data_IF_731040316256
#
_entry.id   IF_731040316256
#
_cell.length_a   1.000
_cell.length_b   1.000
_cell.length_c   1.000
_cell.angle_alpha   90.00
_cell.angle_beta   90.00
_cell.angle_gamma   90.00
#
_symmetry.space_group_name_H-M   'P 1'
#
loop_
_entity.id
_entity.type
_entity.pdbx_description
1 polymer ?
#
# COMPACT_ATOMS: atom_id res chain seq x y z
N UNK A 1 6.63 -12.56 21.39
CA UNK A 1 5.86 -12.71 20.51
C UNK A 1 5.35 -12.29 19.06
N UNK A 2 5.30 -12.47 18.45
CA UNK A 2 5.56 -12.59 16.85
C UNK A 2 3.59 -12.59 16.22
N UNK A 3 3.26 -11.35 15.68
CA UNK A 3 1.97 -10.88 15.21
C UNK A 3 2.06 -11.09 13.56
N UNK A 4 1.53 -11.90 12.72
CA UNK A 4 1.68 -12.08 11.58
C UNK A 4 0.49 -10.82 11.17
N UNK A 5 1.01 -10.02 10.02
CA UNK A 5 -0.15 -9.32 9.54
C UNK A 5 -0.15 -9.76 7.97
N UNK A 6 -1.53 -9.80 7.46
CA UNK A 6 -1.69 -9.69 5.95
C UNK A 6 -1.87 -8.32 5.37
N UNK A 7 -1.39 -7.97 4.13
CA UNK A 7 -1.61 -6.25 3.81
C UNK A 7 -1.79 -6.31 2.55
N UNK A 8 -2.33 -5.64 1.77
CA UNK A 8 -2.29 -5.50 0.24
C UNK A 8 -1.79 -4.13 -0.05
N UNK A 9 -1.05 -4.40 -1.55
CA UNK A 9 -0.42 -2.77 -2.02
C UNK A 9 -1.15 -1.91 -2.20
N UNK A 10 -0.41 -0.79 -2.55
CA UNK A 10 -1.62 0.68 -1.91
C UNK A 10 -2.07 0.42 -0.34
N UNK A 11 -1.97 0.10 -0.05
CA UNK A 11 -2.86 0.06 1.42
C UNK A 11 -2.58 0.84 2.33
N UNK A 12 -3.00 1.71 2.94
CA UNK A 12 -2.17 2.30 4.84
C UNK A 12 -2.80 1.31 5.25
N UNK A 13 -1.50 1.40 6.59
CA UNK A 13 -1.86 0.26 7.89
C UNK A 13 -1.55 1.20 8.79
N UNK A 14 -1.84 0.39 10.33
CA UNK A 14 -0.94 1.19 11.39
C UNK A 14 -1.00 -0.16 12.55
N UNK A 15 0.32 -0.13 12.56
CA UNK A 15 0.62 -0.84 13.43
C UNK A 15 0.46 -0.23 15.23
N UNK A 16 0.57 -1.00 16.16
CA UNK A 16 0.05 -0.28 17.76
C UNK A 16 0.68 -1.18 18.34
N UNK A 17 1.83 -0.16 19.72
CA UNK A 17 1.75 -1.21 21.06
C UNK A 17 1.54 -0.25 21.94
N UNK A 18 0.97 -1.02 23.00
CA UNK A 18 1.06 -0.51 24.23
C UNK A 18 2.27 -0.99 24.82
N UNK A 19 2.67 0.02 25.98
CA UNK A 19 4.31 0.21 26.67
C UNK A 19 3.46 0.02 27.93
N UNK A 20 4.80 -0.40 28.86
CA UNK A 20 4.05 -0.24 30.21
C UNK A 20 4.94 1.30 30.80
N UNK A 21 4.27 1.63 32.08
CA UNK A 21 4.56 2.80 32.51
C UNK A 21 6.09 3.81 32.39
N UNK A 22 6.63 2.37 32.81
CA UNK A 22 8.12 2.99 32.92
C UNK A 22 9.11 2.94 31.59
N UNK A 23 8.16 2.88 30.60
CA UNK A 23 8.98 3.34 29.19
C UNK A 23 9.13 4.72 28.91
N UNK A 24 9.99 5.18 28.54
CA UNK A 24 10.13 6.84 28.17
C UNK A 24 10.05 6.90 26.87
N UNK A 25 10.47 5.70 25.82
CA UNK A 25 9.82 6.16 24.98
C UNK A 25 10.03 4.97 24.03
N UNK A 26 8.56 4.88 22.90
CA UNK A 26 8.38 3.52 21.99
C UNK A 26 9.21 3.69 20.79
N UNK A 27 10.51 2.79 20.72
CA UNK A 27 11.19 3.38 19.39
C UNK A 27 10.35 2.35 18.31
N UNK A 28 10.22 2.18 17.08
CA UNK A 28 10.59 1.48 15.88
C UNK A 28 11.57 0.87 15.59
N UNK A 29 11.52 -0.32 14.90
CA UNK A 29 12.95 -0.81 13.92
C UNK A 29 12.33 -1.97 12.75
N UNK A 30 12.66 -1.34 11.83
CA UNK A 30 12.30 -2.34 10.49
C UNK A 30 13.88 -3.12 10.50
N UNK A 31 13.38 -4.46 10.36
CA UNK A 31 14.50 -5.45 10.65
C UNK A 31 15.30 -6.02 9.05
N UNK A 32 15.72 -4.92 8.77
CA UNK A 32 16.82 -4.61 7.06
C UNK A 32 18.00 -4.71 7.52
N UNK A 33 18.99 -5.80 6.65
CA UNK A 33 20.41 -5.76 7.11
C UNK A 33 20.85 -4.21 6.26
N UNK A 34 21.53 -3.61 6.90
CA UNK A 34 21.68 -3.14 8.88
C UNK A 34 20.27 -3.34 9.20
N UNK A 35 19.61 -2.95 10.06
CA UNK A 35 18.89 -2.69 11.25
C UNK A 35 18.30 -1.00 10.60
N UNK A 36 16.48 -0.66 10.22
CA UNK A 36 16.39 0.79 10.18
C UNK A 36 15.82 0.67 10.87
N UNK A 37 16.22 2.34 12.16
CA UNK A 37 15.21 2.65 13.15
C UNK A 37 14.13 3.47 12.64
N UNK A 38 12.92 3.29 12.86
CA UNK A 38 11.80 4.44 12.58
C UNK A 38 11.45 5.24 13.64
N UNK A 39 12.13 6.60 13.50
CA UNK A 39 12.07 7.87 14.75
C UNK A 39 10.45 8.53 14.50
N UNK A 40 9.97 9.16 15.40
CA UNK A 40 8.74 9.40 15.47
C UNK A 40 8.79 10.75 14.51
N UNK A 41 9.84 11.28 14.37
CA UNK A 41 9.71 12.82 13.34
C UNK A 41 9.82 12.27 12.24
N UNK A 42 8.67 12.81 11.85
CA UNK A 42 7.60 12.53 10.27
C UNK A 42 9.06 13.68 9.75
N UNK A 43 9.58 13.16 8.52
CA UNK A 43 10.56 13.76 7.59
C UNK A 43 9.37 13.82 6.70
N UNK A 44 8.83 15.04 6.52
CA UNK A 44 7.81 14.92 5.07
C UNK A 44 8.58 15.77 3.80
N UNK A 45 9.67 16.29 3.80
CA UNK A 45 10.94 16.73 2.96
C UNK A 45 11.51 15.26 2.68
N UNK A 46 11.45 14.34 3.02
CA UNK A 46 12.28 12.70 2.75
C UNK A 46 11.69 11.81 1.90
N UNK A 47 9.93 12.24 1.66
CA UNK A 47 8.75 11.19 1.18
C UNK A 47 9.39 10.06 1.67
N UNK A 48 9.34 9.67 3.31
CA UNK A 48 9.05 8.67 3.68
C UNK A 48 7.94 8.40 3.61
N UNK A 49 7.43 6.63 3.29
CA UNK A 49 6.05 6.24 3.44
C UNK A 49 5.48 5.97 5.36
N UNK A 50 6.11 6.32 6.08
CA UNK A 50 5.73 6.05 7.22
C UNK A 50 5.61 7.18 8.67
N UNK A 51 5.16 7.32 9.39
CA UNK A 51 4.84 8.25 10.94
C UNK A 51 4.98 7.33 11.89
N UNK A 52 5.60 7.35 12.78
CA UNK A 52 5.39 7.32 13.94
C UNK A 52 4.77 8.07 15.22
N UNK A 53 3.84 7.66 15.81
CA UNK A 53 3.17 8.53 16.81
C UNK A 53 3.29 7.98 17.90
N UNK A 54 3.88 8.46 19.37
CA UNK A 54 3.03 8.35 20.86
C UNK A 54 2.52 8.98 21.43
N UNK A 55 2.03 8.41 22.03
CA UNK A 55 0.74 9.01 23.08
C UNK A 55 0.99 8.94 24.60
N UNK A 56 1.31 9.60 25.41
CA UNK A 56 1.21 9.51 26.54
C UNK A 56 0.17 10.09 27.19
N UNK A 57 -0.52 8.80 27.95
CA UNK A 57 -1.77 9.31 28.56
C UNK A 57 -1.69 8.42 30.02
N UNK A 58 -0.83 9.35 30.93
CA UNK A 58 -0.54 9.26 32.34
C UNK A 58 0.62 8.09 32.52
N UNK A 59 0.17 7.30 32.83
CA UNK A 59 0.97 5.88 33.18
C UNK A 59 1.27 4.63 31.73
N UNK A 60 0.73 5.63 30.75
CA UNK A 60 0.32 4.40 29.49
C UNK A 60 1.22 5.47 28.61
N UNK A 61 1.98 4.94 27.76
CA UNK A 61 2.63 5.23 26.58
C UNK A 61 2.20 4.14 25.76
N UNK A 62 1.12 4.64 24.41
CA UNK A 62 1.28 4.41 23.28
C UNK A 62 2.02 4.57 22.33
N UNK A 63 2.49 3.58 21.52
CA UNK A 63 3.26 4.08 20.17
C UNK A 63 2.59 3.04 18.98
N UNK A 64 2.34 4.11 18.11
CA UNK A 64 1.88 3.90 16.21
C UNK A 64 2.73 4.25 15.47
N UNK A 65 2.89 2.92 14.60
CA UNK A 65 3.39 3.39 13.44
C UNK A 65 2.35 3.17 12.39
N UNK A 66 2.45 4.20 11.58
CA UNK A 66 1.67 4.15 10.52
C UNK A 66 2.39 4.42 9.38
N UNK A 67 2.41 3.38 8.12
CA UNK A 67 2.89 2.90 7.14
C UNK A 67 1.78 3.27 6.03
N UNK A 68 1.99 4.08 4.82
CA UNK A 68 1.61 4.69 4.12
C UNK A 68 1.35 3.96 2.92
N UNK A 69 0.45 3.68 1.68
CA UNK A 69 0.99 3.27 0.18
C UNK A 69 1.76 1.93 0.24
N UNK A 70 1.51 0.89 1.26
CA UNK A 70 2.36 -0.23 0.87
C UNK A 70 3.05 -1.14 -0.14
N UNK A 71 4.18 -0.82 0.05
CA UNK A 71 4.75 -1.40 -1.26
C UNK A 71 5.47 -3.08 -0.87
N UNK A 72 6.28 -3.83 -2.13
CA UNK A 72 6.63 -4.60 -1.52
C UNK A 72 8.19 -4.47 -0.82
N UNK A 73 8.59 -3.38 -0.80
CA UNK A 73 9.63 -2.89 0.03
C UNK A 73 9.93 -2.62 1.78
N UNK A 74 8.28 -2.93 1.50
CA UNK A 74 8.07 -2.65 3.04
C UNK A 74 7.42 -3.62 3.39
N UNK A 75 7.29 -4.98 3.42
CA UNK A 75 7.48 -6.04 3.51
C UNK A 75 8.46 -6.57 4.40
N UNK A 76 7.83 -7.00 5.75
CA UNK A 76 8.97 -7.67 6.83
C UNK A 76 8.86 -7.80 8.19
N UNK A 77 9.72 -7.50 9.20
CA UNK A 77 9.42 -7.68 10.65
C UNK A 77 9.67 -5.84 10.74
N UNK A 78 8.74 -5.62 11.61
CA UNK A 78 8.51 -4.74 12.95
C UNK A 78 8.73 -4.74 13.77
N UNK A 79 9.40 -4.34 14.63
CA UNK A 79 9.61 -4.48 16.55
C UNK A 79 9.50 -2.98 16.50
N UNK A 80 8.67 -3.40 17.99
CA UNK A 80 7.93 -1.98 18.64
C UNK A 80 9.52 -2.47 20.01
N UNK A 81 9.60 -1.38 20.22
CA UNK A 81 10.42 -1.48 21.92
C UNK A 81 10.11 -0.74 22.78
N UNK A 82 10.55 -1.34 24.18
CA UNK A 82 9.96 -0.17 25.24
C UNK A 82 11.36 0.22 25.43
N UNK A 83 12.03 1.53 25.32
CA UNK A 83 13.40 2.56 25.51
C UNK A 83 13.08 2.38 27.12
N UNK A 84 13.94 2.51 28.07
CA UNK A 84 14.21 3.31 29.34
C UNK A 84 15.46 3.52 29.75
N UNK A 85 15.98 4.48 30.83
CA UNK A 85 17.19 4.88 31.07
C UNK A 85 18.38 3.91 30.95
N UNK A 86 18.29 2.97 31.00
CA UNK A 86 19.44 1.69 30.78
C UNK A 86 19.47 0.59 30.21
N UNK A 87 18.64 0.91 28.97
CA UNK A 87 17.75 -0.36 27.77
C UNK A 87 17.07 -0.18 27.43
N UNK A 88 17.03 -1.19 26.26
CA UNK A 88 15.84 -1.50 25.80
C UNK A 88 15.30 -3.16 24.82
N UNK A 89 13.92 -3.00 25.50
CA UNK A 89 13.28 -4.29 25.51
C UNK A 89 12.69 -4.39 24.32
N UNK A 90 12.09 -5.21 23.86
CA UNK A 90 12.00 -6.03 22.46
C UNK A 90 10.22 -6.04 22.80
N UNK A 91 9.39 -5.17 22.90
CA UNK A 91 7.83 -5.83 23.60
C UNK A 91 7.13 -6.14 22.63
N UNK A 92 6.96 -6.19 21.28
CA UNK A 92 6.30 -6.57 19.97
C UNK A 92 7.01 -6.98 18.73
N UNK A 93 6.35 -8.13 17.83
CA UNK A 93 7.18 -8.35 16.72
C UNK A 93 6.09 -8.43 15.83
N UNK A 94 6.16 -7.50 14.40
CA UNK A 94 4.81 -7.84 13.68
C UNK A 94 5.42 -8.27 12.58
N UNK A 95 5.15 -8.94 12.20
CA UNK A 95 5.81 -9.88 10.69
C UNK A 95 4.74 -9.49 9.43
N UNK A 96 4.91 -8.53 8.63
CA UNK A 96 3.65 -7.79 7.63
C UNK A 96 4.66 -8.57 6.60
N UNK A 97 3.44 -9.29 5.97
CA UNK A 97 3.13 -10.07 4.68
C UNK A 97 2.32 -9.16 4.18
N UNK A 98 2.77 -9.18 2.20
CA UNK A 98 1.74 -8.50 1.47
C UNK A 98 1.01 -10.12 0.64
N UNK A 99 -0.31 -9.73 0.17
CA UNK A 99 -1.01 -10.98 0.02
C UNK A 99 -1.39 -10.36 -1.47
N UNK A 100 -1.20 -10.89 -2.58
CA UNK A 100 -1.65 -10.87 -4.31
C UNK A 100 -3.23 -10.61 -3.77
N UNK A 101 -4.14 -9.75 -3.71
CA UNK A 101 -5.30 -10.18 -3.75
C UNK A 101 -5.45 -10.12 -5.52
N UNK A 102 -6.44 -11.25 -6.27
CA UNK A 102 -6.48 -11.26 -7.33
C UNK A 102 -7.38 -10.15 -7.74
N UNK A 103 -6.98 -9.29 -9.07
CA UNK A 103 -7.59 -8.10 -9.48
C UNK A 103 -9.19 -8.91 -9.81
N UNK A 104 -9.95 -7.48 -9.49
CA UNK A 104 -11.45 -7.94 -10.30
C UNK A 104 -11.60 -6.32 -11.54
N UNK A 105 -11.42 -7.35 -12.62
CA UNK A 105 -11.87 -6.48 -13.58
C UNK A 105 -12.74 -5.64 -13.67
N UNK A 106 -12.55 -4.33 -14.24
CA UNK A 106 -13.74 -3.79 -14.36
C UNK A 106 -13.45 -3.35 -15.72
N UNK A 107 -14.33 -3.57 -16.11
CA UNK A 107 -14.35 -3.08 -17.92
C UNK A 107 -15.58 -2.60 -18.51
N UNK A 108 -15.73 -1.02 -18.60
CA UNK A 108 -16.74 -0.15 -19.23
C UNK A 108 -16.76 0.15 -20.67
N UNK A 109 -18.14 -0.38 -21.38
CA UNK A 109 -18.28 0.46 -22.73
C UNK A 109 -19.08 1.41 -22.60
N UNK A 110 -18.92 2.40 -23.50
CA UNK A 110 -19.73 3.91 -23.91
C UNK A 110 -20.61 4.34 -22.59
N UNK A 111 -19.86 3.97 -21.69
CA UNK A 111 -20.60 4.08 -19.86
C UNK A 111 -21.58 2.94 -19.82
N UNK A 112 -21.69 1.73 -20.01
CA UNK A 112 -21.82 0.41 -19.86
C UNK A 112 -20.99 -0.09 -18.38
N UNK A 113 -21.25 -0.65 -17.74
CA UNK A 113 -20.11 -0.87 -16.65
C UNK A 113 -20.41 -3.06 -16.61
N UNK A 114 -19.37 -3.54 -17.35
CA UNK A 114 -19.41 -4.85 -17.10
C UNK A 114 -18.16 -5.07 -16.24
N UNK A 115 -18.61 -5.85 -14.97
CA UNK A 115 -17.54 -6.15 -13.97
C UNK A 115 -17.21 -7.94 -14.13
N UNK A 116 -16.14 -8.29 -14.45
CA UNK A 116 -15.92 -9.45 -14.50
C UNK A 116 -15.01 -10.11 -13.16
N UNK A 117 -15.61 -11.05 -12.13
CA UNK A 117 -15.06 -11.42 -11.56
C UNK A 117 -14.07 -12.81 -11.78
N UNK A 118 -13.33 -12.85 -10.70
CA UNK A 118 -11.91 -14.18 -11.09
C UNK A 118 -12.97 -15.68 -10.63
N UNK A 119 -13.86 -16.15 -11.74
CA UNK A 119 -14.04 -17.39 -11.48
C UNK A 119 -12.88 -18.18 -11.57
N UNK A 120 -12.79 -19.36 -11.45
CA UNK A 120 -12.08 -20.79 -11.40
C UNK A 120 -11.67 -21.32 -12.42
N UNK A 121 -12.98 -21.19 -13.43
CA UNK A 121 -12.87 -21.38 -14.48
C UNK A 121 -12.92 -20.67 -15.77
N UNK A 122 -11.85 -21.12 -16.71
CA UNK A 122 -11.72 -20.86 -17.58
C UNK A 122 -12.11 -20.21 -18.89
N UNK A 123 -13.53 -19.59 -18.25
CA UNK A 123 -13.94 -18.54 -19.04
C UNK A 123 -13.31 -17.34 -19.49
N UNK A 124 -12.74 -18.06 -21.22
CA UNK A 124 -12.32 -16.52 -22.10
C UNK A 124 -13.65 -15.78 -22.24
N UNK A 125 -13.63 -14.67 -21.09
CA UNK A 125 -14.83 -13.74 -21.48
C UNK A 125 -14.87 -12.37 -22.36
N UNK A 126 -14.93 -13.40 -23.63
CA UNK A 126 -15.24 -12.33 -25.05
C UNK A 126 -16.23 -11.48 -24.77
N UNK A 127 -15.53 -10.02 -25.07
CA UNK A 127 -16.64 -8.99 -25.52
C UNK A 127 -16.13 -8.44 -26.40
N UNK A 128 -17.43 -8.29 -27.45
CA UNK A 128 -17.24 -7.63 -28.49
C UNK A 128 -17.25 -6.09 -28.87
N UNK A 129 -16.19 -5.49 -29.34
CA UNK A 129 -15.77 -4.75 -29.44
C UNK A 129 -16.48 -3.79 -30.34
N UNK A 130 -16.74 -2.38 -30.81
CA UNK A 130 -16.93 -1.78 -32.05
C UNK A 130 -15.53 -0.69 -32.30
N UNK A 131 -15.30 -0.02 -33.12
CA UNK A 131 -14.28 0.99 -33.81
C UNK A 131 -14.50 2.28 -32.79
N UNK A 132 -15.50 2.49 -32.66
CA UNK A 132 -15.91 4.03 -31.84
C UNK A 132 -16.83 3.97 -30.08
N UNK A 133 -16.46 2.56 -29.71
CA UNK A 133 -16.54 2.37 -28.68
C UNK A 133 -15.57 2.80 -27.89
N UNK A 134 -15.90 3.34 -26.86
CA UNK A 134 -14.94 4.51 -25.65
C UNK A 134 -14.97 3.23 -24.60
N UNK A 135 -13.35 2.40 -24.44
CA UNK A 135 -13.57 0.85 -23.57
C UNK A 135 -12.36 1.79 -22.92
N UNK A 136 -12.73 1.95 -20.94
CA UNK A 136 -12.10 1.67 -19.99
C UNK A 136 -12.13 0.56 -19.76
N UNK A 137 -10.56 0.48 -18.89
CA UNK A 137 -10.25 -0.86 -17.80
C UNK A 137 -9.99 -0.42 -17.10
N UNK A 138 -10.26 -1.34 -15.73
CA UNK A 138 -9.64 -0.99 -14.08
C UNK A 138 -9.58 -2.12 -13.32
N UNK A 139 -8.19 -2.02 -12.66
CA UNK A 139 -8.56 -2.86 -11.25
C UNK A 139 -9.43 -2.07 -10.14
N UNK A 140 -10.83 -2.65 -9.42
CA UNK A 140 -11.66 -2.17 -8.66
C UNK A 140 -10.67 -2.10 -7.59
N UNK A 141 -9.72 -2.97 -7.62
CA UNK A 141 -8.94 -3.02 -6.18
C UNK A 141 -7.31 -2.16 -6.28
N UNK A 142 -7.30 -0.77 -6.25
CA UNK A 142 -6.80 0.22 -5.93
C UNK A 142 -4.85 -0.02 -5.77
N UNK A 143 -5.00 -1.32 -5.44
CA UNK A 143 -3.90 -1.92 -4.67
C UNK A 143 -2.91 -2.59 -6.32
N UNK A 144 -4.07 -2.73 -6.76
CA UNK A 144 -3.31 -3.52 -8.39
C UNK A 144 -3.25 -2.98 -9.39
N UNK A 145 -2.41 -2.87 -10.31
CA UNK A 145 -1.62 -2.44 -11.22
C UNK A 145 -1.91 -3.52 -12.43
N UNK A 146 -3.04 -2.55 -13.45
CA UNK A 146 -3.75 -3.76 -14.74
C UNK A 146 -2.22 -3.44 -15.67
N UNK A 147 -2.11 -4.75 -15.88
CA UNK A 147 -0.83 -5.03 -17.04
C UNK A 147 -1.96 -5.14 -18.26
N UNK A 148 -1.77 -4.70 -19.48
CA UNK A 148 -1.76 -4.67 -20.71
C UNK A 148 -1.19 -5.71 -21.77
N UNK A 149 -1.51 -6.41 -22.05
CA UNK A 149 -0.19 -6.95 -23.30
C UNK A 149 -1.05 -6.88 -24.35
N UNK A 150 -1.47 -5.51 -25.14
CA UNK A 150 -1.87 -5.25 -26.00
C UNK A 150 -0.84 -4.85 -27.53
N UNK A 151 -0.57 -5.92 -27.58
CA UNK A 151 0.66 -6.14 -29.02
C UNK A 151 0.24 -5.08 -30.10
N UNK A 152 0.45 -3.58 -30.11
CA UNK A 152 0.30 -2.60 -31.38
C UNK A 152 0.18 -3.12 -32.73
N UNK A 153 -0.78 -3.68 -32.97
CA UNK A 153 -0.79 -3.87 -34.13
C UNK A 153 -1.75 -2.62 -34.95
N UNK A 154 -1.32 -1.73 -35.10
CA UNK A 154 -0.94 -0.08 -35.53
C UNK A 154 -2.37 -0.08 -36.03
N UNK A 155 -2.63 1.35 -35.75
CA UNK A 155 -3.20 2.62 -36.76
C UNK A 155 -2.97 3.57 -36.02
N UNK A 156 -2.47 4.48 -36.54
CA UNK A 156 -1.75 6.20 -36.05
C UNK A 156 -2.53 6.56 -35.28
N UNK A 157 -3.43 6.75 -34.47
CA UNK A 157 -4.29 7.49 -33.78
C UNK A 157 -4.36 6.91 -32.70
N UNK A 158 -3.87 6.32 -31.71
CA UNK A 158 -4.28 6.16 -30.45
C UNK A 158 -3.09 7.45 -29.70
N UNK A 159 -2.60 7.74 -29.97
CA UNK A 159 -1.46 8.51 -29.68
C UNK A 159 -1.86 9.85 -29.26
N UNK A 160 -3.35 10.34 -29.31
CA UNK A 160 -3.74 11.29 -29.40
C UNK A 160 -4.85 11.34 -27.91
N UNK A 161 -4.93 10.04 -27.55
CA UNK A 161 -5.52 9.77 -26.23
C UNK A 161 -4.81 9.99 -25.15
N UNK A 162 -3.83 9.46 -24.96
CA UNK A 162 -2.78 9.29 -23.69
C UNK A 162 -2.51 10.58 -23.42
N UNK A 163 -2.28 11.89 -24.14
CA UNK A 163 -1.75 12.77 -24.00
C UNK A 163 -2.09 14.37 -23.77
N UNK A 164 -3.77 14.05 -23.51
CA UNK A 164 -4.22 15.97 -23.31
C UNK A 164 -5.00 15.60 -21.96
N UNK A 165 -4.49 15.18 -20.76
CA UNK A 165 -4.47 15.67 -19.23
C UNK A 165 -3.52 16.10 -18.31
N UNK A 166 -2.42 16.53 -19.17
CA UNK A 166 -0.97 17.54 -18.82
C UNK A 166 -0.63 18.46 -19.94
N UNK A 167 -1.76 19.36 -19.58
CA UNK A 167 -1.75 21.33 -19.77
C UNK A 167 -3.11 21.79 -19.92
N UNK A 168 -3.81 22.18 -18.61
CA UNK A 168 -4.60 23.07 -18.41
C UNK A 168 -4.77 23.43 -17.15
N UNK A 169 -3.43 23.56 -16.44
CA UNK A 169 -4.08 24.07 -14.94
C UNK A 169 -2.31 25.05 -14.60
N UNK A 170 -2.50 26.07 -15.51
CA UNK A 170 -1.54 27.30 -14.70
C UNK A 170 -2.03 28.58 -15.37
N UNK A 171 -3.05 28.93 -14.75
CA UNK A 171 -3.62 30.45 -15.50
C UNK A 171 -2.48 31.25 -15.75
#
# INVERSE_FOLDING_TARGET
MMANLFCVLGQNITLSCELQSYCERGPWAFRTSPVKYLYAESCPECGESYFVSDIINGDKVNTSLHIYNINESLAGIYDCSCQYENGTDRVKCFNLQIRNTPCQLELTQNDQVKVFHNSSDEAVRTVNVYTDDNITARCVNDAAKLNTNCKNKLVKNIAQMFKSEVESQVT
#
